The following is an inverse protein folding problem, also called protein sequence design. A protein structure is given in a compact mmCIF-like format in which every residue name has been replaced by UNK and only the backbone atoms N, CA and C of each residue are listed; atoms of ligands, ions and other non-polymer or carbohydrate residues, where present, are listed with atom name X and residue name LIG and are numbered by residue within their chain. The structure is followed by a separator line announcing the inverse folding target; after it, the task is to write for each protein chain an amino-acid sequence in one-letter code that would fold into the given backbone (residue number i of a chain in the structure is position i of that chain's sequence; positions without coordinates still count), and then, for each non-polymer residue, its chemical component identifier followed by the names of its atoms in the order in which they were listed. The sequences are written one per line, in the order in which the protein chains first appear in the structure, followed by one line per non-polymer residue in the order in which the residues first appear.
data_IF_294427229222
#
_entry.id   IF_294427229222
#
_cell.length_a   1.000
_cell.length_b   1.000
_cell.length_c   1.000
_cell.angle_alpha   90.00
_cell.angle_beta   90.00
_cell.angle_gamma   90.00
#
_symmetry.space_group_name_H-M   'P 1'
#
loop_
_entity.id
_entity.type
_entity.pdbx_description
1 polymer ?
#
# COMPACT_ATOMS: atom_id res chain seq x y z
N UNK A 1 13.40 -37.56 30.01
CA UNK A 1 13.58 -36.24 29.04
C UNK A 1 13.28 -36.26 27.56
N UNK A 2 11.77 -36.15 27.79
CA UNK A 2 10.85 -37.11 26.68
C UNK A 2 10.25 -35.50 25.79
N UNK A 3 10.88 -35.47 24.73
CA UNK A 3 10.40 -34.45 23.83
C UNK A 3 8.75 -34.54 23.10
N UNK A 4 8.19 -33.62 23.54
CA UNK A 4 7.04 -33.52 22.86
C UNK A 4 7.32 -32.45 21.93
N UNK A 5 7.17 -33.43 20.27
CA UNK A 5 7.14 -32.68 18.95
C UNK A 5 5.40 -32.80 18.94
N UNK A 6 5.01 -31.64 18.16
CA UNK A 6 3.71 -30.85 18.57
C UNK A 6 2.61 -31.48 17.56
N UNK A 7 1.24 -31.94 17.88
CA UNK A 7 0.44 -32.17 17.24
C UNK A 7 -0.72 -30.69 16.53
N UNK A 8 0.23 -30.00 16.62
CA UNK A 8 -0.54 -28.68 16.55
C UNK A 8 -1.30 -28.03 14.98
N UNK A 9 -0.03 -28.78 14.06
CA UNK A 9 -0.38 -28.94 12.48
C UNK A 9 -1.31 -29.36 11.82
N UNK A 10 -2.12 -30.14 12.21
CA UNK A 10 -3.31 -31.12 11.85
C UNK A 10 -4.18 -30.18 12.07
N UNK A 11 -4.75 -29.97 13.26
CA UNK A 11 -6.12 -29.08 13.94
C UNK A 11 -6.21 -27.71 12.62
N UNK A 12 -5.23 -27.44 12.81
CA UNK A 12 -5.12 -25.88 11.45
C UNK A 12 -5.40 -26.39 10.62
N UNK A 13 -4.93 -27.61 9.58
CA UNK A 13 -5.39 -27.92 8.53
C UNK A 13 -7.00 -28.00 8.26
N UNK A 14 -7.47 -29.18 9.44
CA UNK A 14 -8.76 -29.07 9.15
C UNK A 14 -10.11 -28.07 9.08
N UNK A 15 -9.01 -26.98 10.06
CA UNK A 15 -9.69 -25.98 9.88
C UNK A 15 -10.31 -24.68 9.09
N UNK A 16 -9.06 -24.71 8.53
CA UNK A 16 -9.10 -24.50 7.43
C UNK A 16 -9.44 -24.72 6.12
N UNK A 17 -9.84 -25.90 6.34
CA UNK A 17 -10.70 -26.71 4.87
C UNK A 17 -12.07 -27.16 5.08
N UNK A 18 -12.46 -25.67 6.47
CA UNK A 18 -13.54 -26.05 6.69
C UNK A 18 -14.17 -24.63 5.81
N UNK A 19 -13.61 -24.30 4.55
CA UNK A 19 -14.31 -23.40 3.82
C UNK A 19 -16.16 -23.69 4.00
N UNK A 20 -16.43 -23.01 4.71
CA UNK A 20 -17.81 -23.46 4.67
C UNK A 20 -18.54 -23.27 3.56
N UNK A 21 -18.94 -24.38 2.68
CA UNK A 21 -19.01 -24.46 1.36
C UNK A 21 -20.78 -23.62 1.13
N UNK A 22 -21.39 -23.78 2.24
CA UNK A 22 -22.43 -24.01 2.75
C UNK A 22 -23.25 -22.33 2.80
N UNK A 23 -21.80 -21.50 3.04
CA UNK A 23 -22.51 -20.21 2.60
C UNK A 23 -22.53 -19.66 1.14
N UNK A 24 -21.71 -20.42 0.50
CA UNK A 24 -20.89 -19.94 -0.71
C UNK A 24 -22.10 -20.74 -2.26
N UNK A 25 -22.96 -21.95 -1.47
CA UNK A 25 -23.58 -22.81 -2.68
C UNK A 25 -24.96 -22.81 -2.11
N UNK A 26 -25.45 -21.34 -1.69
CA UNK A 26 -27.06 -21.03 -1.99
C UNK A 26 -27.66 -20.45 -2.56
N UNK A 27 -26.93 -20.58 -4.42
CA UNK A 27 -27.56 -19.98 -5.29
C UNK A 27 -27.52 -20.57 -6.89
N UNK A 28 -27.59 -22.44 -6.59
CA UNK A 28 -27.98 -22.90 -7.77
C UNK A 28 -28.91 -24.38 -7.32
N UNK A 29 -29.93 -24.06 -7.45
CA UNK A 29 -31.35 -25.19 -8.03
C UNK A 29 -31.55 -26.41 -7.78
N UNK A 30 -30.71 -26.93 -8.93
CA UNK A 30 -30.50 -28.40 -9.35
C UNK A 30 -29.04 -28.99 -9.00
N UNK A 31 -28.11 -28.75 -8.75
CA UNK A 31 -26.51 -29.23 -8.29
C UNK A 31 -27.02 -29.37 -6.87
N UNK A 32 -27.59 -28.38 -6.08
CA UNK A 32 -28.12 -28.63 -4.79
C UNK A 32 -27.97 -29.38 -3.66
N UNK A 33 -29.51 -30.40 -4.53
CA UNK A 33 -29.40 -31.39 -4.09
C UNK A 33 -29.00 -32.74 -3.32
N UNK A 34 -28.08 -33.12 -4.26
CA UNK A 34 -27.30 -34.28 -4.21
C UNK A 34 -25.91 -33.89 -3.14
N UNK A 35 -25.71 -32.16 -3.31
CA UNK A 35 -24.85 -31.85 -1.70
C UNK A 35 -25.42 -31.69 -0.62
N UNK A 36 -26.65 -31.80 -0.50
CA UNK A 36 -27.36 -31.35 1.16
C UNK A 36 -27.17 -32.82 1.55
N UNK A 37 -27.46 -34.01 0.68
CA UNK A 37 -27.35 -35.56 0.88
C UNK A 37 -26.18 -36.27 1.58
N UNK A 38 -24.95 -35.91 0.70
CA UNK A 38 -23.79 -36.65 0.92
C UNK A 38 -22.35 -35.38 1.50
N UNK A 39 -23.09 -34.47 1.28
CA UNK A 39 -21.84 -33.85 1.54
C UNK A 39 -20.52 -33.76 0.47
N UNK A 40 -20.44 -34.62 -0.31
CA UNK A 40 -19.58 -34.68 -1.18
C UNK A 40 -20.10 -34.87 -2.63
N UNK A 41 -19.98 -33.93 -3.33
CA UNK A 41 -19.73 -34.13 -5.07
C UNK A 41 -18.93 -34.58 -5.75
N UNK A 42 -19.35 -35.98 -7.00
CA UNK A 42 -18.62 -36.57 -7.44
C UNK A 42 -17.56 -36.01 -8.12
N UNK A 43 -16.15 -36.31 -8.05
CA UNK A 43 -15.45 -35.05 -8.80
C UNK A 43 -15.39 -35.65 -10.28
N UNK A 44 -15.34 -36.58 -10.72
CA UNK A 44 -15.88 -37.54 -11.93
C UNK A 44 -17.05 -36.26 -12.72
N UNK A 45 -18.81 -36.24 -11.71
CA UNK A 45 -19.30 -35.81 -12.25
C UNK A 45 -18.65 -33.88 -12.34
N UNK A 46 -17.80 -33.29 -11.56
CA UNK A 46 -17.34 -31.92 -11.78
C UNK A 46 -16.69 -31.77 -12.63
N UNK A 47 -15.59 -32.94 -13.54
CA UNK A 47 -14.86 -32.55 -14.63
C UNK A 47 -15.97 -32.66 -15.85
N UNK A 48 -17.25 -33.70 -15.99
CA UNK A 48 -17.65 -33.33 -16.80
C UNK A 48 -18.77 -32.19 -16.96
N UNK A 49 -18.93 -31.86 -15.99
CA UNK A 49 -19.68 -30.70 -16.07
C UNK A 49 -19.02 -29.06 -16.36
N UNK A 50 -17.59 -28.99 -15.50
CA UNK A 50 -16.61 -28.54 -16.60
C UNK A 50 -15.91 -28.51 -17.78
N UNK A 51 -16.00 -29.52 -18.20
CA UNK A 51 -15.76 -29.52 -19.32
C UNK A 51 -16.63 -29.07 -21.01
N UNK A 52 -18.26 -29.48 -20.26
CA UNK A 52 -19.43 -29.20 -20.89
C UNK A 52 -19.50 -27.60 -20.61
N UNK A 53 -19.30 -26.65 -19.61
CA UNK A 53 -19.33 -25.51 -19.35
C UNK A 53 -18.31 -24.59 -17.93
N UNK A 54 -17.50 -24.83 -18.43
CA UNK A 54 -16.18 -24.36 -18.09
C UNK A 54 -15.83 -22.81 -17.15
N UNK A 55 -17.41 -22.24 -17.46
CA UNK A 55 -18.05 -21.15 -16.52
C UNK A 55 -18.81 -21.30 -15.20
N UNK A 56 -18.73 -22.91 -15.09
CA UNK A 56 -19.71 -23.65 -13.96
C UNK A 56 -18.91 -23.29 -12.92
N UNK A 57 -19.77 -22.28 -12.36
CA UNK A 57 -18.78 -22.01 -10.65
C UNK A 57 -17.95 -22.84 -9.73
N UNK A 58 -19.48 -24.28 -9.18
CA UNK A 58 -19.34 -25.06 -8.23
C UNK A 58 -18.20 -25.97 -8.83
N UNK A 59 -18.53 -26.61 -10.29
CA UNK A 59 -17.40 -27.64 -10.55
C UNK A 59 -16.34 -27.52 -10.57
N UNK A 60 -15.86 -25.92 -10.85
CA UNK A 60 -14.67 -25.24 -11.07
C UNK A 60 -14.06 -25.38 -9.27
N UNK A 61 -14.73 -24.76 -8.30
CA UNK A 61 -14.40 -24.94 -6.94
C UNK A 61 -14.40 -26.43 -6.69
N UNK A 62 -14.48 -27.37 -6.76
CA UNK A 62 -14.53 -29.33 -6.90
C UNK A 62 -13.05 -29.42 -7.41
N UNK A 63 -13.11 -28.86 -8.43
CA UNK A 63 -12.00 -28.91 -9.24
C UNK A 63 -10.52 -28.48 -8.42
N UNK A 64 -10.52 -27.50 -8.33
CA UNK A 64 -9.77 -26.74 -7.46
C UNK A 64 -9.67 -27.45 -6.19
N UNK A 65 -10.08 -27.35 -5.79
CA UNK A 65 -10.10 -28.45 -4.36
C UNK A 65 -9.43 -29.39 -4.36
N UNK A 66 -9.56 -30.15 -5.24
CA UNK A 66 -9.35 -31.83 -5.43
C UNK A 66 -7.63 -31.30 -6.26
N UNK A 67 -7.36 -30.33 -7.61
CA UNK A 67 -6.04 -29.97 -7.40
C UNK A 67 -5.43 -29.67 -6.30
N UNK A 68 -5.33 -29.08 -5.25
CA UNK A 68 -4.86 -28.80 -3.83
C UNK A 68 -4.20 -30.25 -3.25
N UNK A 69 -5.50 -30.45 -2.69
CA UNK A 69 -5.86 -31.91 -1.75
C UNK A 69 -4.84 -33.16 -3.06
N UNK A 70 -4.47 -32.71 -4.10
CA UNK A 70 -3.72 -33.94 -4.75
C UNK A 70 -2.28 -33.93 -5.17
N UNK A 71 -1.76 -32.32 -4.35
CA UNK A 71 -0.95 -31.58 -4.74
C UNK A 71 -0.10 -31.34 -5.88
N UNK A 72 -1.45 -30.32 -6.58
CA UNK A 72 -1.00 -29.49 -7.91
C UNK A 72 -1.10 -27.97 -7.56
N UNK A 73 -0.73 -27.50 -6.69
CA UNK A 73 -0.64 -26.06 -6.06
C UNK A 73 -1.46 -25.08 -7.56
N UNK A 74 -0.32 -25.20 -8.68
CA UNK A 74 -0.39 -24.33 -10.22
C UNK A 74 -1.90 -24.81 -10.75
N UNK A 75 -2.34 -25.72 -10.76
CA UNK A 75 -3.41 -26.18 -10.71
C UNK A 75 -4.73 -25.75 -10.33
N UNK A 76 -4.97 -25.63 -8.89
CA UNK A 76 -5.59 -25.18 -7.96
C UNK A 76 -5.84 -23.62 -8.16
N UNK A 77 -4.85 -22.95 -8.37
CA UNK A 77 -4.85 -21.18 -8.48
C UNK A 77 -5.22 -21.08 -9.83
N UNK A 78 -4.75 -21.83 -11.14
CA UNK A 78 -5.29 -21.47 -12.42
C UNK A 78 -7.02 -21.89 -12.41
N UNK A 79 -7.24 -22.47 -11.71
CA UNK A 79 -8.50 -22.75 -11.46
C UNK A 79 -9.51 -22.02 -10.55
N UNK A 80 -9.18 -21.96 -9.89
CA UNK A 80 -9.51 -20.76 -8.34
C UNK A 80 -9.72 -19.40 -9.04
N UNK A 81 -8.82 -18.71 -9.72
CA UNK A 81 -8.72 -17.53 -10.35
C UNK A 81 -9.47 -17.19 -11.17
N UNK A 82 -9.91 -18.36 -11.66
CA UNK A 82 -11.01 -18.04 -13.24
C UNK A 82 -12.30 -17.74 -12.58
N UNK A 83 -12.39 -18.09 -10.85
CA UNK A 83 -14.15 -17.81 -10.56
C UNK A 83 -14.47 -16.04 -10.56
N UNK A 84 -12.50 -14.87 -10.33
CA UNK A 84 -13.58 -13.91 -10.86
C UNK A 84 -13.69 -13.10 -12.07
N UNK A 85 -13.69 -14.25 -13.15
CA UNK A 85 -14.03 -14.00 -14.06
C UNK A 85 -15.02 -14.33 -14.51
N UNK A 86 -15.38 -15.35 -14.05
CA UNK A 86 -16.75 -16.07 -14.02
C UNK A 86 -18.14 -15.40 -13.26
N UNK A 87 -17.73 -15.00 -11.92
CA UNK A 87 -18.50 -14.30 -10.77
C UNK A 87 -18.16 -13.19 -10.47
N UNK A 88 -18.16 -11.82 -11.07
CA UNK A 88 -17.42 -10.79 -10.66
C UNK A 88 -18.34 -10.57 -8.90
N UNK A 89 -19.68 -10.45 -8.81
CA UNK A 89 -20.29 -10.39 -7.55
C UNK A 89 -19.49 -11.26 -6.41
N UNK A 90 -19.17 -12.23 -6.52
CA UNK A 90 -18.45 -12.84 -5.54
C UNK A 90 -17.14 -12.76 -5.54
N UNK A 91 -16.57 -11.55 -5.89
CA UNK A 91 -15.02 -11.62 -5.95
C UNK A 91 -14.54 -11.17 -4.75
N UNK A 92 -15.10 -10.51 -3.72
CA UNK A 92 -14.53 -10.35 -2.44
C UNK A 92 -14.56 -11.72 -1.75
N UNK A 93 -15.66 -12.01 -1.67
CA UNK A 93 -15.49 -13.59 -0.84
C UNK A 93 -14.45 -14.77 -1.57
N UNK A 94 -14.11 -14.59 -2.69
CA UNK A 94 -13.38 -15.10 -3.31
C UNK A 94 -11.83 -15.35 -2.98
N UNK A 95 -11.54 -13.54 -2.48
CA UNK A 95 -10.57 -12.69 -2.63
C UNK A 95 -9.90 -13.47 -0.83
N UNK A 96 -11.44 -13.47 -0.34
CA UNK A 96 -10.67 -14.38 1.00
C UNK A 96 -10.45 -15.29 0.72
N UNK A 97 -11.45 -16.47 0.50
CA UNK A 97 -11.26 -17.77 0.42
C UNK A 97 -9.86 -18.26 -0.34
N UNK A 98 -9.41 -17.51 -1.43
CA UNK A 98 -8.08 -17.61 -1.78
C UNK A 98 -7.50 -17.50 -1.33
N UNK A 99 -7.11 -16.07 -0.26
CA UNK A 99 -6.02 -15.72 1.01
C UNK A 99 -5.86 -16.66 1.91
N UNK A 100 -7.34 -17.01 2.55
CA UNK A 100 -7.00 -18.15 3.44
C UNK A 100 -6.45 -19.02 3.19
N UNK A 101 -6.62 -19.89 1.79
CA UNK A 101 -5.92 -21.28 1.41
C UNK A 101 -4.77 -20.83 1.01
N UNK A 102 -4.30 -20.11 0.62
CA UNK A 102 -2.89 -19.44 0.09
C UNK A 102 -1.67 -19.83 1.29
N UNK A 103 -1.82 -19.02 2.35
CA UNK A 103 -1.68 -18.87 3.71
C UNK A 103 -1.78 -19.95 4.38
N UNK A 104 -2.75 -20.84 4.59
CA UNK A 104 -2.82 -22.36 4.93
C UNK A 104 -1.76 -23.26 4.59
N UNK A 105 -1.48 -23.43 2.95
CA UNK A 105 -1.04 -24.38 2.26
C UNK A 105 0.36 -23.64 1.99
N UNK A 106 0.90 -22.22 2.24
CA UNK A 106 1.99 -21.63 1.79
C UNK A 106 2.13 -21.58 0.30
N UNK A 107 1.41 -21.37 -0.47
CA UNK A 107 1.11 -21.21 -1.75
C UNK A 107 1.41 -20.20 -2.30
N UNK A 108 2.11 -19.01 -1.51
CA UNK A 108 2.70 -17.86 -2.12
C UNK A 108 3.45 -17.63 -3.55
N UNK A 109 4.04 -18.24 -3.62
CA UNK A 109 5.50 -18.78 -5.10
C UNK A 109 3.95 -18.96 -6.16
N UNK A 110 3.39 -19.55 -6.16
CA UNK A 110 2.37 -20.21 -7.14
C UNK A 110 1.32 -19.08 -7.28
N UNK A 111 0.72 -18.15 -6.49
CA UNK A 111 0.08 -16.96 -6.68
C UNK A 111 1.02 -16.25 -7.48
N UNK A 112 2.21 -15.94 -7.30
CA UNK A 112 2.95 -15.05 -8.02
C UNK A 112 3.19 -14.30 -9.35
N UNK A 113 2.62 -15.55 -10.03
CA UNK A 113 2.70 -15.68 -11.65
C UNK A 113 1.44 -14.91 -12.46
N UNK A 114 0.20 -15.25 -11.38
CA UNK A 114 -0.48 -14.58 -11.74
C UNK A 114 -0.65 -13.31 -11.36
N UNK A 115 0.00 -12.93 -10.12
CA UNK A 115 -0.25 -11.04 -10.14
C UNK A 115 0.48 -10.62 -10.58
N UNK A 116 1.40 -10.92 -11.51
CA UNK A 116 1.96 -10.18 -12.55
C UNK A 116 1.34 -9.22 -13.79
N UNK A 117 0.27 -10.28 -13.86
CA UNK A 117 -0.68 -9.50 -14.38
C UNK A 117 -1.94 -8.35 -14.55
N UNK A 118 -1.29 -7.85 -12.84
CA UNK A 118 -2.19 -7.04 -12.08
C UNK A 118 -3.62 -7.53 -12.62
N UNK A 119 -4.16 -8.50 -12.29
CA UNK A 119 -5.55 -8.80 -11.91
C UNK A 119 -6.41 -7.34 -11.04
N UNK A 120 -7.21 -7.49 -11.46
CA UNK A 120 -8.54 -6.51 -10.77
C UNK A 120 -8.56 -6.75 -9.28
N UNK A 121 -8.70 -8.17 -9.02
CA UNK A 121 -8.61 -8.66 -7.76
C UNK A 121 -7.64 -8.73 -7.11
N UNK A 122 -6.59 -8.49 -7.60
CA UNK A 122 -5.26 -8.40 -7.12
C UNK A 122 -4.87 -7.79 -5.61
N UNK A 123 -5.46 -6.74 -5.63
CA UNK A 123 -5.70 -5.49 -4.39
C UNK A 123 -6.76 -6.02 -3.32
N UNK A 124 -7.93 -6.57 -3.58
CA UNK A 124 -9.03 -7.51 -2.51
C UNK A 124 -8.14 -8.72 -1.89
N UNK A 125 -7.68 -9.45 -2.89
CA UNK A 125 -6.78 -10.87 -2.36
C UNK A 125 -5.44 -10.41 -1.10
N UNK A 126 -4.91 -9.20 -1.63
CA UNK A 126 -3.56 -8.65 -0.91
C UNK A 126 -3.68 -8.63 0.15
N UNK A 127 -4.90 -7.57 0.51
CA UNK A 127 -5.34 -7.23 1.80
C UNK A 127 -6.12 -8.10 2.16
N UNK A 128 -6.41 -9.16 2.11
CA UNK A 128 -7.22 -10.25 3.10
C UNK A 128 -5.77 -11.29 3.52
N UNK A 129 -4.82 -11.35 2.42
CA UNK A 129 -3.91 -12.22 2.71
C UNK A 129 -2.66 -11.32 3.81
N UNK A 130 -3.00 -10.01 3.76
CA UNK A 130 -2.14 -8.94 4.88
C UNK A 130 -2.69 -9.38 6.19
N UNK A 131 -3.99 -9.34 6.20
CA UNK A 131 -4.89 -9.98 7.53
C UNK A 131 -5.16 -10.86 7.84
N UNK A 132 -4.73 -12.08 7.36
CA UNK A 132 -4.21 -13.51 7.37
C UNK A 132 -2.49 -14.11 7.54
N UNK A 133 -2.20 -12.72 7.48
CA UNK A 133 -0.74 -13.29 7.70
C UNK A 133 0.17 -13.02 9.29
N UNK A 134 -0.47 -12.65 9.88
CA UNK A 134 -0.07 -12.19 11.17
C UNK A 134 1.63 -11.66 11.44
N UNK A 135 2.39 -12.59 11.95
CA UNK A 135 3.49 -11.46 12.01
C UNK A 135 4.63 -12.18 10.63
N UNK A 136 4.39 -12.73 9.90
CA UNK A 136 4.62 -13.70 8.82
C UNK A 136 4.82 -12.52 7.78
N UNK A 137 4.79 -11.54 7.60
CA UNK A 137 4.11 -10.13 6.30
C UNK A 137 5.07 -10.03 5.31
N UNK A 138 6.89 -10.00 5.61
CA UNK A 138 7.26 -10.61 4.81
C UNK A 138 7.64 -11.21 3.90
N UNK A 139 6.75 -12.25 3.43
CA UNK A 139 6.80 -13.41 2.99
C UNK A 139 5.58 -12.84 1.66
N UNK A 140 4.74 -11.94 1.94
CA UNK A 140 4.34 -11.72 1.14
C UNK A 140 4.58 -10.12 0.39
N UNK A 141 5.98 -10.01 0.29
CA UNK A 141 6.84 -8.66 0.19
C UNK A 141 6.88 -9.18 -1.49
N UNK A 142 7.25 -10.31 -2.55
CA UNK A 142 7.28 -10.54 -3.58
C UNK A 142 5.56 -10.02 -4.28
N UNK A 143 5.25 -10.31 -4.01
CA UNK A 143 3.19 -10.22 -4.42
C UNK A 143 3.51 -8.79 -4.60
N UNK A 144 3.55 -8.20 -3.35
CA UNK A 144 3.32 -6.58 -2.90
C UNK A 144 4.58 -5.87 -4.41
N UNK A 145 5.52 -6.11 -4.68
CA UNK A 145 6.59 -5.60 -5.57
C UNK A 145 5.79 -5.55 -7.22
N UNK A 146 5.37 -6.97 -7.16
CA UNK A 146 4.47 -6.55 -8.40
C UNK A 146 3.03 -6.58 -8.54
N UNK A 147 2.17 -5.80 -7.96
CA UNK A 147 1.20 -5.39 -7.73
C UNK A 147 1.38 -3.81 -6.86
N UNK A 148 1.40 -2.98 -7.65
CA UNK A 148 2.02 -1.36 -7.42
C UNK A 148 1.12 -0.79 -6.00
N UNK A 149 -0.55 -0.70 -6.76
CA UNK A 149 -2.00 -0.50 -6.10
C UNK A 149 -1.59 -0.94 -4.46
N UNK A 150 -1.47 -2.01 -4.43
CA UNK A 150 -1.72 -2.90 -3.12
C UNK A 150 -0.51 -2.40 -2.28
N UNK A 151 0.60 -1.47 -2.65
CA UNK A 151 1.86 -1.54 -1.69
C UNK A 151 1.65 -0.58 -0.91
N UNK A 152 0.76 0.66 -0.71
CA UNK A 152 0.59 1.80 0.26
C UNK A 152 0.07 0.57 1.80
N UNK A 153 -1.27 -0.29 1.08
CA UNK A 153 -1.69 -1.34 2.71
C UNK A 153 -0.17 -1.90 2.90
N UNK A 154 0.23 -2.47 2.69
CA UNK A 154 1.50 -3.48 2.85
C UNK A 154 2.27 -2.36 3.96
N UNK A 155 2.55 -0.91 3.45
CA UNK A 155 3.71 -0.44 4.05
C UNK A 155 3.43 0.16 5.35
N UNK A 156 1.83 0.55 5.65
CA UNK A 156 1.14 0.45 6.77
C UNK A 156 1.35 -0.45 7.21
N UNK A 157 0.54 -2.00 7.04
CA UNK A 157 0.98 -2.60 7.96
C UNK A 157 1.94 -2.93 8.74
N UNK A 158 3.11 -2.93 7.81
CA UNK A 158 4.62 -2.52 8.38
C UNK A 158 4.87 -1.87 9.60
N UNK A 159 4.48 -0.28 9.24
CA UNK A 159 4.36 0.40 10.33
C UNK A 159 3.53 0.14 11.86
N UNK A 160 2.60 -0.46 11.61
CA UNK A 160 1.94 -0.68 12.37
C UNK A 160 2.71 -2.57 13.46
N UNK A 161 2.73 -3.00 12.42
CA UNK A 161 3.50 -4.53 13.18
C UNK A 161 4.64 -4.19 13.51
N UNK A 162 5.92 -3.15 12.59
CA UNK A 162 7.58 -3.44 13.11
C UNK A 162 7.98 -2.17 13.04
N UNK A 163 7.48 -1.10 12.64
CA UNK A 163 7.92 0.47 12.84
C UNK A 163 8.63 1.16 10.94
N UNK A 164 8.91 2.23 11.55
CA UNK A 164 8.83 3.01 10.16
C UNK A 164 10.23 2.18 9.46
N UNK A 165 11.28 1.44 10.39
CA UNK A 165 12.50 1.47 9.59
C UNK A 165 12.18 0.09 8.14
N UNK A 166 11.04 -0.63 9.36
CA UNK A 166 11.16 -1.82 7.59
C UNK A 166 10.12 -1.90 6.80
N UNK A 167 9.24 -0.30 6.98
CA UNK A 167 8.22 -0.23 6.10
C UNK A 167 9.52 0.43 5.28
N UNK A 168 10.58 1.28 5.61
CA UNK A 168 11.02 2.30 4.26
C UNK A 168 11.90 1.22 3.95
N UNK A 169 12.44 0.24 4.82
CA UNK A 169 13.15 -1.09 3.87
C UNK A 169 12.67 -1.27 2.96
N UNK A 170 11.06 -1.86 2.81
CA UNK A 170 10.33 -2.48 1.70
C UNK A 170 10.25 -1.30 0.26
N UNK A 171 9.68 -0.57 0.86
CA UNK A 171 9.61 0.78 0.13
C UNK A 171 10.92 0.67 -0.95
N UNK A 172 12.05 0.88 -0.46
CA UNK A 172 13.41 1.16 -1.25
C UNK A 172 13.37 -0.15 -1.76
N UNK A 173 12.88 -1.22 -1.57
CA UNK A 173 13.06 -2.54 -2.59
C UNK A 173 12.14 -2.43 -3.67
N UNK A 174 10.68 -1.55 -3.31
CA UNK A 174 9.69 -1.49 -4.66
C UNK A 174 9.95 -0.34 -5.26
N UNK A 175 11.14 0.66 -5.51
CA UNK A 175 11.47 1.67 -6.25
C UNK A 175 12.53 1.44 -6.52
N UNK A 176 13.07 0.14 -6.26
CA UNK A 176 14.60 -0.09 -7.13
C UNK A 176 15.93 0.44 -5.99
N UNK A 177 15.28 1.27 -5.46
CA UNK A 177 16.81 2.12 -4.49
C UNK A 177 17.41 1.30 -3.91
N UNK A 178 19.27 1.67 -3.52
CA UNK A 178 19.59 0.82 -2.40
C UNK A 178 19.54 1.24 -1.36
N UNK A 179 18.84 0.34 0.02
CA UNK A 179 18.85 0.84 0.83
C UNK A 179 19.87 2.12 1.56
N UNK A 180 19.31 3.33 1.81
CA UNK A 180 20.02 4.61 2.33
C UNK A 180 19.00 5.04 3.27
N UNK A 181 19.42 5.05 4.84
CA UNK A 181 18.64 5.79 5.94
C UNK A 181 19.03 6.70 6.08
N UNK A 182 19.94 7.24 5.51
CA UNK A 182 20.24 8.89 5.13
C UNK A 182 19.76 9.42 4.15
N UNK A 183 18.98 8.43 3.17
CA UNK A 183 18.40 9.50 1.89
C UNK A 183 16.86 9.99 2.39
N UNK A 184 17.08 11.46 2.53
CA UNK A 184 15.66 12.32 2.76
C UNK A 184 14.70 12.18 1.75
N UNK A 185 13.89 13.16 1.10
CA UNK A 185 13.15 12.89 0.79
C UNK A 185 13.24 12.41 -0.99
N UNK A 186 12.04 11.68 -1.20
CA UNK A 186 12.32 11.06 -2.90
C UNK A 186 11.63 11.76 -3.73
N UNK A 187 11.98 11.86 -4.89
CA UNK A 187 11.59 12.14 -6.05
C UNK A 187 11.75 14.08 -5.58
N UNK A 188 12.91 14.92 -5.06
CA UNK A 188 12.57 16.05 -5.13
C UNK A 188 12.55 17.15 -6.16
N UNK A 189 12.38 15.89 -7.28
CA UNK A 189 12.25 17.05 -8.62
C UNK A 189 10.29 17.02 -9.00
N UNK A 190 9.77 16.36 -7.95
CA UNK A 190 8.61 16.53 -7.89
C UNK A 190 7.99 15.37 -9.39
N UNK A 191 8.90 14.86 -10.26
CA UNK A 191 8.84 14.41 -11.81
C UNK A 191 7.51 12.96 -11.76
N UNK A 192 7.00 12.76 -10.45
CA UNK A 192 5.99 11.55 -10.44
C UNK A 192 6.20 10.47 -10.70
N UNK A 193 7.66 10.05 -9.79
CA UNK A 193 8.18 8.98 -9.58
C UNK A 193 7.50 7.77 -9.14
N UNK A 194 7.76 6.63 -9.37
CA UNK A 194 6.62 5.49 -8.70
C UNK A 194 7.23 5.40 -7.62
N UNK A 195 6.58 4.99 -6.83
CA UNK A 195 6.41 5.11 -5.65
C UNK A 195 5.36 4.76 -4.54
N UNK A 196 4.98 3.90 -3.53
CA UNK A 196 4.30 3.45 -2.38
C UNK A 196 4.51 5.09 -1.29
N UNK A 197 3.23 5.39 -1.18
CA UNK A 197 2.64 6.31 0.62
C UNK A 197 2.95 5.30 1.50
N UNK A 198 3.72 5.71 2.77
CA UNK A 198 3.99 7.17 3.12
C UNK A 198 5.13 7.84 2.44
N UNK A 199 6.16 7.42 2.01
CA UNK A 199 7.33 7.49 1.43
C UNK A 199 7.48 8.06 0.10
N UNK A 200 6.54 7.97 -0.78
CA UNK A 200 6.39 9.33 -1.86
C UNK A 200 5.40 10.10 -1.16
N UNK A 201 5.16 10.69 -2.52
CA UNK A 201 4.49 12.32 -2.51
C UNK A 201 3.06 12.13 -2.70
N UNK A 202 2.09 11.79 -1.82
CA UNK A 202 0.85 11.77 -1.33
C UNK A 202 0.45 13.36 -1.59
N UNK A 203 -0.44 13.62 -2.78
CA UNK A 203 -1.26 14.50 -3.19
C UNK A 203 -2.37 15.04 -2.46
N UNK A 204 -3.45 15.67 -2.15
CA UNK A 204 -4.56 15.83 -2.10
C UNK A 204 -5.49 16.12 -3.40
N UNK A 205 -6.52 16.22 -2.89
CA UNK A 205 -7.97 16.16 -4.25
C UNK A 205 -7.76 17.50 -4.76
N UNK A 206 -6.70 18.54 -4.28
CA UNK A 206 -6.53 19.88 -5.02
C UNK A 206 -5.44 19.76 -5.68
N UNK A 207 -4.23 18.91 -5.54
CA UNK A 207 -3.18 19.23 -6.33
C UNK A 207 -3.03 18.05 -7.27
N UNK A 208 -2.16 18.61 -8.17
CA UNK A 208 -1.76 17.33 -8.88
C UNK A 208 -0.38 17.37 -9.25
N UNK A 209 0.30 16.76 -9.93
CA UNK A 209 1.68 16.08 -10.67
C UNK A 209 1.46 17.10 -12.29
N UNK A 210 2.23 17.95 -12.62
CA UNK A 210 2.41 18.93 -14.09
C UNK A 210 3.87 18.24 -14.86
N UNK A 211 3.07 17.75 -16.05
CA UNK A 211 4.41 17.24 -16.93
C UNK A 211 5.25 18.14 -16.72
N UNK A 212 6.21 17.76 -16.97
CA UNK A 212 7.77 18.26 -16.84
C UNK A 212 8.12 18.53 -15.43
N UNK A 213 7.40 18.23 -14.27
CA UNK A 213 7.96 17.95 -13.00
C UNK A 213 7.51 19.53 -11.91
N UNK A 214 7.06 19.09 -10.93
CA UNK A 214 6.52 19.83 -10.01
C UNK A 214 4.79 19.80 -9.56
N UNK A 215 4.53 20.55 -8.73
CA UNK A 215 3.24 19.95 -7.76
C UNK A 215 2.58 21.13 -7.97
N UNK A 216 1.20 21.48 -9.08
CA UNK A 216 0.46 22.43 -9.02
C UNK A 216 -0.73 22.41 -7.91
N UNK A 217 -1.43 23.09 -7.24
CA UNK A 217 -2.36 23.20 -6.03
C UNK A 217 -3.23 24.17 -6.34
N UNK A 218 -4.02 24.17 -5.81
CA UNK A 218 -5.24 24.76 -5.23
C UNK A 218 -5.73 25.16 -4.15
N UNK A 219 -6.10 26.29 -3.35
CA UNK A 219 -6.35 26.70 -1.87
C UNK A 219 -7.15 27.06 -1.98
N UNK A 220 -8.41 26.95 -1.31
CA UNK A 220 -9.69 28.02 -1.44
C UNK A 220 -9.93 29.44 -0.24
N UNK A 221 -8.69 29.60 0.46
CA UNK A 221 -8.64 30.23 1.47
C UNK A 221 -8.98 29.82 2.83
N UNK A 222 -9.99 28.65 3.08
CA UNK A 222 -10.54 28.27 3.94
C UNK A 222 -9.70 27.18 4.63
N UNK A 223 -9.52 27.09 6.28
CA UNK A 223 -9.21 26.35 7.37
C UNK A 223 -7.52 26.09 7.05
N UNK A 224 -7.06 24.59 6.99
CA UNK A 224 -5.57 23.77 7.15
C UNK A 224 -5.48 23.23 6.41
N UNK A 225 -6.08 22.61 5.31
CA UNK A 225 -6.16 21.61 4.33
C UNK A 225 -4.67 21.37 4.08
N UNK A 226 -3.56 19.74 4.08
CA UNK A 226 -2.50 19.72 3.19
C UNK A 226 -2.75 19.20 2.18
N UNK A 227 -1.46 19.49 1.02
CA UNK A 227 -1.62 19.83 -0.27
C UNK A 227 -0.20 19.08 -0.42
N UNK A 228 -0.09 18.58 -0.37
CA UNK A 228 0.82 17.38 -0.62
C UNK A 228 2.13 17.02 0.98
N UNK A 229 2.51 15.88 0.91
CA UNK A 229 3.11 15.19 2.01
C UNK A 229 3.86 13.82 1.72
N UNK A 230 4.75 14.02 2.32
CA UNK A 230 5.88 13.06 2.28
C UNK A 230 6.78 12.18 3.83
N UNK A 231 6.68 11.20 3.80
CA UNK A 231 7.27 10.29 4.99
C UNK A 231 9.03 10.12 4.65
N UNK A 232 10.07 10.63 5.36
CA UNK A 232 10.96 10.25 5.14
C UNK A 232 12.31 9.72 6.89
N UNK A 233 12.93 9.34 6.46
CA UNK A 233 13.79 9.12 7.67
C UNK A 233 14.47 10.63 8.10
N UNK A 234 14.69 10.74 9.19
CA UNK A 234 15.33 11.95 9.80
C UNK A 234 16.05 11.69 10.46
N UNK A 235 17.58 12.24 10.54
CA UNK A 235 18.54 11.58 11.47
C UNK A 235 18.53 13.22 12.38
N UNK A 236 19.33 12.96 13.37
CA UNK A 236 19.99 14.34 14.18
C UNK A 236 20.67 15.01 13.39
N UNK A 237 20.79 16.22 13.31
CA UNK A 237 21.78 16.97 13.02
C UNK A 237 21.16 18.33 12.58
N UNK A 238 21.60 18.84 11.27
CA UNK A 238 21.10 20.48 10.97
C UNK A 238 20.88 20.31 9.53
N UNK A 239 19.90 20.69 8.70
CA UNK A 239 19.47 20.47 8.16
C UNK A 239 19.30 21.58 6.92
N UNK A 240 19.21 21.67 5.04
CA UNK A 240 18.68 22.99 4.82
C UNK A 240 17.71 22.46 3.74
N UNK A 241 16.60 22.84 4.48
CA UNK A 241 14.78 22.25 3.35
C UNK A 241 15.47 23.89 2.39
N UNK A 242 14.67 23.15 1.30
CA UNK A 242 14.64 24.47 0.43
C UNK A 242 13.30 23.84 -0.62
N UNK A 243 12.60 24.89 -1.28
CA UNK A 243 11.63 24.53 -2.36
C UNK A 243 11.74 25.59 -2.81
N UNK A 244 11.61 25.19 -4.52
CA UNK A 244 11.19 26.42 -5.68
C UNK A 244 9.77 26.34 -5.75
N UNK A 245 9.07 27.81 -5.48
CA UNK A 245 7.71 27.86 -5.20
C UNK A 245 7.34 28.99 -6.12
N UNK A 246 6.11 29.31 -6.62
CA UNK A 246 5.76 30.40 -7.46
C UNK A 246 4.30 30.03 -7.10
N UNK A 247 3.31 31.39 -7.25
CA UNK A 247 1.40 31.25 -7.17
C UNK A 247 1.32 32.67 -6.65
N UNK A 248 0.23 32.81 -6.03
CA UNK A 248 -0.37 34.31 -5.51
C UNK A 248 -0.66 33.73 -4.07
N UNK A 249 0.04 34.29 -2.87
CA UNK A 249 -0.17 34.15 -1.53
C UNK A 249 0.26 35.04 -0.47
N UNK A 250 -0.61 35.74 0.30
CA UNK A 250 -0.03 36.58 1.74
C UNK A 250 -0.87 36.18 2.30
N UNK A 251 -0.11 36.47 3.79
CA UNK A 251 -1.05 36.52 5.50
C UNK A 251 -2.45 36.98 4.59
N UNK A 252 -2.61 38.23 4.46
CA UNK A 252 -3.82 38.81 4.16
C UNK A 252 -5.01 37.63 3.75
N UNK A 253 -4.96 36.88 2.56
CA UNK A 253 -5.22 36.49 1.42
C UNK A 253 -5.39 34.80 1.83
N UNK A 254 -4.00 34.52 2.51
CA UNK A 254 -4.28 33.09 2.38
C UNK A 254 -2.86 32.68 2.02
N UNK A 255 -1.68 31.67 2.74
CA UNK A 255 -0.47 31.35 2.52
C UNK A 255 -0.40 30.18 2.46
N UNK A 256 0.89 29.41 2.23
CA UNK A 256 1.12 28.19 2.11
C UNK A 256 2.30 27.94 2.99
N UNK A 257 2.34 26.66 3.91
CA UNK A 257 3.37 26.35 5.19
C UNK A 257 3.55 25.13 5.11
N UNK A 258 4.87 24.78 4.85
CA UNK A 258 5.58 23.75 5.24
C UNK A 258 5.97 23.18 6.91
N UNK A 259 5.37 21.99 6.94
CA UNK A 259 5.55 21.28 8.31
C UNK A 259 5.92 20.09 8.52
N UNK A 260 6.76 20.17 9.02
CA UNK A 260 8.05 19.09 9.27
C UNK A 260 7.64 18.37 11.14
N UNK A 261 6.62 17.04 10.83
CA UNK A 261 6.67 16.60 11.94
C UNK A 261 7.38 15.36 12.27
N UNK A 262 7.81 15.18 13.70
CA UNK A 262 8.60 13.89 13.55
C UNK A 262 7.22 12.73 14.14
N UNK A 263 7.98 11.89 13.73
CA UNK A 263 6.58 10.27 13.40
C UNK A 263 6.86 9.91 14.81
N UNK A 264 5.83 9.60 15.81
CA UNK A 264 5.55 9.03 17.00
C UNK A 264 6.44 9.89 18.42
N UNK A 265 6.32 11.28 18.14
CA UNK A 265 6.20 12.50 18.83
C UNK A 265 5.61 13.48 18.80
N UNK A 266 5.49 14.06 19.56
CA UNK A 266 4.39 15.70 19.08
C UNK A 266 5.19 16.66 18.52
N UNK A 267 7.18 16.58 18.80
CA UNK A 267 7.75 17.55 18.22
C UNK A 267 7.21 18.18 16.08
N UNK A 268 7.56 19.47 16.27
CA UNK A 268 7.10 20.39 14.92
C UNK A 268 8.62 21.24 14.80
N UNK A 269 9.96 20.24 14.05
CA UNK A 269 11.00 20.98 13.73
C UNK A 269 11.30 21.85 12.84
N UNK A 270 10.01 22.13 12.06
CA UNK A 270 9.54 23.15 11.28
C UNK A 270 8.27 23.59 10.72
N UNK A 271 8.27 24.93 10.72
CA UNK A 271 6.71 25.57 10.48
C UNK A 271 6.96 26.58 10.04
N UNK A 272 7.62 26.78 8.43
CA UNK A 272 7.63 27.44 7.92
C UNK A 272 7.26 27.72 6.53
N UNK A 273 6.93 29.06 5.98
CA UNK A 273 6.83 29.00 4.15
C UNK A 273 6.86 30.52 3.75
N UNK A 274 6.99 30.93 2.85
CA UNK A 274 6.63 32.28 2.07
C UNK A 274 5.80 32.85 2.68
N UNK A 275 6.42 34.60 2.93
CA UNK A 275 5.36 35.21 3.16
C UNK A 275 3.87 35.71 2.40
N UNK A 276 4.94 36.27 0.79
CA UNK A 276 4.58 36.18 -0.26
C UNK A 276 5.07 35.15 -1.22
N UNK A 277 3.83 35.22 -2.39
CA UNK A 277 4.58 34.41 -3.66
C UNK A 277 4.96 35.33 -4.46
N UNK A 278 5.88 34.56 -5.84
CA UNK A 278 5.12 36.28 -6.93
C UNK A 278 5.24 35.10 -8.10
N UNK A 279 4.89 35.46 -9.13
CA UNK A 279 4.26 34.45 -10.72
C UNK A 279 5.89 33.37 -11.26
N UNK A 280 7.25 34.25 -11.12
CA UNK A 280 8.36 33.35 -10.70
C UNK A 280 8.26 32.41 -9.67
N UNK A 281 9.13 31.29 -10.29
CA UNK A 281 9.60 30.53 -8.95
C UNK A 281 10.39 31.14 -8.21
N UNK A 282 10.72 31.27 -6.92
CA UNK A 282 11.46 31.44 -5.67
C UNK A 282 11.86 30.46 -5.15
N UNK A 283 13.39 30.67 -4.87
CA UNK A 283 13.93 29.38 -3.17
C UNK A 283 13.48 30.16 -1.96
N UNK A 284 12.53 29.19 -1.80
CA UNK A 284 12.47 29.42 -0.06
C UNK A 284 13.25 28.48 0.51
N UNK A 285 13.77 28.89 1.85
CA UNK A 285 15.07 27.99 2.53
C UNK A 285 14.63 28.13 3.92
N UNK A 286 15.17 27.16 4.77
CA UNK A 286 14.74 26.65 6.46
C UNK A 286 15.76 26.18 6.30
N UNK A 287 16.44 26.66 8.21
CA UNK A 287 17.20 25.54 8.87
C UNK A 287 16.56 24.61 9.42
N UNK A 288 16.36 23.50 9.67
CA UNK A 288 15.88 22.67 10.02
C UNK A 288 17.10 21.75 11.17
N UNK A 289 16.49 21.84 12.22
CA UNK A 289 17.31 21.19 13.92
C UNK A 289 16.54 19.58 13.95
N UNK A 290 17.56 18.45 13.22
CA UNK A 290 16.93 17.31 13.04
C UNK A 290 16.81 16.90 15.04
N UNK A 291 16.37 16.58 15.84
CA UNK A 291 16.40 15.64 17.64
C UNK A 291 17.07 14.08 17.15
N UNK A 292 17.44 13.94 18.40
CA UNK A 292 18.22 12.63 18.69
C UNK A 292 16.63 11.65 18.56
N UNK A 293 15.34 12.22 18.99
CA UNK A 293 13.92 11.45 18.78
C UNK A 293 13.36 11.30 17.90
N UNK A 294 13.69 11.61 16.23
CA UNK A 294 13.44 12.15 15.39
C UNK A 294 13.84 10.92 14.27
N UNK A 295 13.67 9.52 14.40
CA UNK A 295 14.26 8.81 13.58
C UNK A 295 13.14 8.91 11.98
N UNK A 296 11.99 9.26 11.72
CA UNK A 296 11.28 9.86 10.93
C UNK A 296 10.52 10.75 11.47
N UNK A 297 10.44 11.52 9.87
CA UNK A 297 9.61 12.73 9.72
C UNK A 297 8.84 12.77 8.61
N UNK A 298 7.08 13.42 8.79
CA UNK A 298 6.48 13.90 7.65
C UNK A 298 6.96 15.50 7.36
N UNK A 299 7.17 15.59 5.88
CA UNK A 299 6.94 16.90 6.14
C UNK A 299 5.51 16.63 4.90
N UNK A 300 4.85 18.19 5.37
CA UNK A 300 3.27 18.54 5.15
C UNK A 300 3.74 20.11 4.46
N UNK A 301 3.12 20.16 3.16
CA UNK A 301 2.82 21.27 2.90
C UNK A 301 1.27 21.49 2.70
N UNK A 302 0.61 22.88 3.62
CA UNK A 302 -0.58 23.02 3.63
C UNK A 302 -0.52 24.56 3.85
N UNK A 303 -1.76 24.73 3.08
CA UNK A 303 -3.07 25.81 2.88
C UNK A 303 -3.05 26.41 4.69
N UNK A 304 -3.02 27.61 4.72
CA UNK A 304 -3.31 28.68 6.16
C UNK A 304 -3.98 29.92 6.10
N UNK A 305 -5.45 30.02 6.11
CA UNK A 305 -6.23 30.89 6.12
C UNK A 305 -5.91 32.11 6.24
N UNK A 306 -5.91 33.31 5.20
CA UNK A 306 -5.38 34.32 5.85
C UNK A 306 -6.75 35.46 6.63
N UNK A 307 -6.60 36.34 6.87
CA UNK A 307 -7.50 37.08 7.15
C UNK A 307 -8.75 37.53 6.12
N UNK A 308 -8.77 37.67 5.06
CA UNK A 308 -9.82 37.63 4.03
C UNK A 308 -9.48 36.43 3.16
N UNK A 309 -10.19 35.49 3.53
CA UNK A 309 -9.89 34.10 2.57
C UNK A 309 -10.04 34.58 0.83
N UNK A 310 -9.32 33.98 0.21
CA UNK A 310 -9.16 34.30 -1.49
C UNK A 310 -8.94 33.11 -1.83
N UNK A 311 -9.30 32.27 -2.91
CA UNK A 311 -8.31 31.19 -3.37
C UNK A 311 -7.27 32.04 -3.62
N UNK A 312 -6.36 30.54 -3.83
CA UNK A 312 -5.08 30.86 -4.44
C UNK A 312 -4.64 29.66 -4.95
N UNK A 313 -3.47 29.90 -6.06
CA UNK A 313 -2.75 28.75 -6.80
C UNK A 313 -1.65 28.58 -6.01
N UNK A 314 -0.78 27.81 -6.30
CA UNK A 314 0.30 27.19 -6.10
C UNK A 314 1.10 26.60 -7.06
N UNK A 315 2.16 26.41 -7.46
CA UNK A 315 3.52 25.88 -8.13
C UNK A 315 4.58 25.57 -6.98
N UNK A 316 4.65 24.24 -6.92
CA UNK A 316 5.80 23.43 -6.57
C UNK A 316 6.80 22.96 -7.58
N UNK A 317 8.27 23.71 -7.52
CA UNK A 317 9.06 22.92 -8.84
C UNK A 317 9.75 22.09 -8.15
N UNK A 318 10.28 22.12 -6.81
CA UNK A 318 11.08 21.25 -6.23
C UNK A 318 11.14 21.55 -5.10
N UNK A 319 11.33 20.19 -3.93
CA UNK A 319 11.67 20.07 -2.85
C UNK A 319 12.92 19.66 -2.73
N UNK A 320 13.20 19.86 -1.52
CA UNK A 320 14.66 19.32 -0.96
C UNK A 320 15.03 19.36 0.78
N UNK A 321 15.89 18.15 0.96
CA UNK A 321 16.40 18.43 2.68
C UNK A 321 18.08 18.13 2.50
N UNK A 322 19.02 18.82 2.64
CA UNK A 322 20.41 18.14 2.61
C UNK A 322 21.06 18.64 3.86
N UNK A 323 21.43 17.82 4.19
CA UNK A 323 22.13 17.42 5.97
C UNK A 323 23.39 18.35 5.71
N UNK A 324 23.62 19.68 6.41
CA UNK A 324 24.58 20.21 6.65
C UNK A 324 25.83 20.19 7.94
N UNK A 325 26.50 19.44 6.77
CA UNK A 325 27.70 18.88 7.64
C UNK A 325 28.18 19.87 8.51
N UNK A 326 28.45 19.49 9.99
CA UNK A 326 29.21 20.87 10.51
C UNK A 326 30.77 20.66 9.99
N UNK A 327 30.93 21.59 9.19
CA UNK A 327 32.62 21.99 8.73
C UNK A 327 33.50 22.01 9.77
N UNK A 328 34.01 20.74 10.43
CA UNK A 328 34.57 20.75 11.54
C UNK A 328 34.70 19.28 11.88
N UNK A 329 35.41 18.71 11.43
CA UNK A 329 36.57 17.74 11.88
C UNK A 329 37.83 17.36 10.79
N UNK A 330 39.15 18.10 10.73
CA UNK A 330 40.25 17.21 10.00
C UNK A 330 41.28 17.98 11.15
#
# INVERSE_FOLDING_TARGET
MTIFLGRQGAEGRQNALSLNPIETIRLSDHAGSVFLETGTYPIEAARIIFNRNPRHEVARLFLANEALLNGRPKEFVALYTGLFKTDPQNAQSYAKGLAQTIVAFNLHDEVLPVLKSQPYWANAYLREALAQSGYNISRLLPAFRVTPSAQPNYLDALIQLSGWDQAYAAFQEFVGVTPDPKRGLYDPELNNQGGAAPFNWQLSTNAEFIPGGGVAAFFNGRGTPWIMRQTFPLGQGEFLFASAMSGYASEDVGRYEWVLRCEGHNTTPMKAGPLRLSATPEMFEYRVLGDEDCDFATLTLQGVAGRFPQSSDILVKQVSLRWLQSEGEK
#
